data_IF_014320962324
#
_entry.id   IF_014320962324
#
_cell.length_a   1.000
_cell.length_b   1.000
_cell.length_c   1.000
_cell.angle_alpha   90.00
_cell.angle_beta   90.00
_cell.angle_gamma   90.00
#
_symmetry.space_group_name_H-M   'P 1'
#
loop_
_entity.id
_entity.type
_entity.pdbx_description
1 polymer ?
#
# COMPACT_ATOMS: atom_id res chain seq x y z
N UNK A 1 15.49 -19.38 -14.24
CA UNK A 1 15.16 -19.68 -13.26
C UNK A 1 14.35 -18.74 -13.35
N UNK A 2 13.65 -18.91 -12.83
CA UNK A 2 13.56 -18.17 -12.47
C UNK A 2 12.52 -18.83 -11.82
N UNK A 3 12.98 -18.55 -11.65
CA UNK A 3 12.19 -18.93 -10.28
C UNK A 3 11.11 -18.77 -10.18
N UNK A 4 10.33 -19.09 -8.99
CA UNK A 4 9.24 -18.45 -8.50
C UNK A 4 9.93 -17.10 -7.94
N UNK A 5 9.01 -16.37 -8.19
CA UNK A 5 9.37 -14.50 -7.94
C UNK A 5 8.89 -14.29 -6.58
N UNK A 6 9.65 -14.39 -6.00
CA UNK A 6 9.31 -13.89 -4.60
C UNK A 6 8.59 -12.61 -4.44
N UNK A 7 7.36 -12.09 -4.11
CA UNK A 7 6.76 -10.18 -4.00
C UNK A 7 8.28 -9.67 -3.48
N UNK A 8 8.13 -8.59 -4.74
CA UNK A 8 8.95 -7.74 -4.16
C UNK A 8 8.26 -6.83 -3.16
N UNK A 9 9.12 -6.36 -2.10
CA UNK A 9 8.84 -5.43 -0.83
C UNK A 9 7.93 -3.91 -1.70
N UNK A 10 8.07 -3.62 -2.89
CA UNK A 10 6.83 -2.67 -3.13
C UNK A 10 5.40 -3.86 -3.26
N UNK A 11 5.60 -4.72 -3.65
CA UNK A 11 4.59 -5.65 -4.09
C UNK A 11 3.44 -5.44 -2.84
N UNK A 12 4.26 -6.03 -1.99
CA UNK A 12 3.75 -6.20 -0.73
C UNK A 12 3.21 -4.79 -0.16
N UNK A 13 3.33 -3.68 -0.47
CA UNK A 13 3.23 -2.15 -0.08
C UNK A 13 1.85 -1.76 -0.61
N UNK A 14 1.67 -2.01 -2.02
CA UNK A 14 0.68 -2.26 -2.75
C UNK A 14 -0.12 -3.11 -2.54
N UNK A 15 -0.29 -4.18 -1.92
CA UNK A 15 -1.37 -5.32 -1.53
C UNK A 15 -1.92 -4.87 -0.07
N UNK A 16 -1.16 -4.50 1.12
CA UNK A 16 -1.37 -4.06 2.36
C UNK A 16 -2.52 -2.34 1.54
N UNK A 17 -1.94 -2.03 1.07
CA UNK A 17 -3.05 -0.95 0.58
C UNK A 17 -4.02 -1.11 -0.30
N UNK A 18 -4.22 -2.01 -0.61
CA UNK A 18 -5.28 -2.60 -1.40
C UNK A 18 -6.36 -2.94 -0.67
N UNK A 19 -5.93 -4.07 0.43
CA UNK A 19 -6.56 -4.22 1.40
C UNK A 19 -6.86 -3.50 2.62
N UNK A 20 -6.31 -2.61 2.81
CA UNK A 20 -6.49 -2.27 4.40
C UNK A 20 -5.61 -0.75 4.03
N UNK A 21 -4.78 -0.54 5.11
CA UNK A 21 -3.66 1.05 5.16
C UNK A 21 -2.39 0.49 5.88
N UNK A 22 -1.06 0.78 5.76
CA UNK A 22 -0.41 0.93 5.84
C UNK A 22 0.70 1.81 6.61
N UNK A 23 1.19 1.92 7.90
CA UNK A 23 2.29 2.57 8.65
C UNK A 23 3.03 2.66 8.90
N UNK A 24 3.95 3.66 8.12
CA UNK A 24 5.63 3.51 9.22
C UNK A 24 5.83 2.54 9.58
N UNK A 25 4.86 2.15 10.67
CA UNK A 25 5.83 0.99 11.34
C UNK A 25 5.58 -0.33 11.22
N UNK A 26 4.63 -0.59 9.88
CA UNK A 26 4.18 -1.65 9.80
C UNK A 26 4.62 -2.20 8.65
N UNK A 27 5.92 -1.50 8.34
CA UNK A 27 6.84 -1.42 7.02
C UNK A 27 7.80 -2.46 8.16
N UNK A 28 8.06 -2.19 9.24
CA UNK A 28 9.10 -3.22 10.13
C UNK A 28 8.84 -4.60 10.14
N UNK A 29 7.65 -4.96 10.45
CA UNK A 29 6.65 -6.70 10.42
C UNK A 29 7.00 -7.33 9.47
N UNK A 30 6.96 -6.06 8.31
CA UNK A 30 6.90 -6.65 7.17
C UNK A 30 8.62 -7.01 6.11
N UNK A 31 9.11 -6.56 7.11
CA UNK A 31 10.63 -7.21 6.95
C UNK A 31 11.28 -5.84 6.18
N UNK A 32 10.57 -4.42 6.06
CA UNK A 32 10.87 -3.48 5.13
C UNK A 32 11.57 -2.32 6.01
N UNK A 33 12.25 -1.60 6.09
CA UNK A 33 13.09 -0.38 6.56
C UNK A 33 12.38 0.35 5.74
N UNK A 34 11.19 1.09 4.96
CA UNK A 34 10.78 2.38 5.09
C UNK A 34 10.03 1.87 4.35
N UNK A 35 8.45 1.80 4.51
CA UNK A 35 7.26 1.76 3.65
C UNK A 35 6.65 3.40 3.26
N UNK A 36 7.71 4.13 3.30
CA UNK A 36 7.63 5.85 2.99
C UNK A 36 7.89 5.58 1.73
N UNK A 37 9.46 5.29 1.61
CA UNK A 37 9.84 5.23 0.09
C UNK A 37 9.10 4.76 -1.10
N UNK A 38 8.53 3.39 -0.57
CA UNK A 38 7.46 2.85 -1.33
C UNK A 38 6.52 3.44 -1.74
N UNK A 39 5.76 4.24 -0.58
CA UNK A 39 4.11 5.25 -1.12
C UNK A 39 5.18 6.49 -1.69
N UNK A 40 6.30 7.03 -1.41
CA UNK A 40 6.94 8.51 -2.77
C UNK A 40 6.69 7.48 -3.92
N UNK A 41 7.50 6.81 -4.11
CA UNK A 41 7.58 6.10 -5.16
C UNK A 41 6.35 6.30 -5.98
N UNK A 42 5.52 5.44 -5.59
CA UNK A 42 3.95 5.15 -5.80
C UNK A 42 3.51 6.59 -6.51
N UNK A 43 3.59 6.98 -5.80
CA UNK A 43 3.20 8.55 -5.95
C UNK A 43 3.71 9.61 -7.26
N UNK A 44 4.75 9.71 -6.63
CA UNK A 44 5.71 10.19 -7.75
C UNK A 44 5.67 9.49 -9.32
N UNK A 45 5.73 8.06 -9.19
CA UNK A 45 5.44 7.52 -10.63
C UNK A 45 4.34 6.83 -11.60
N UNK A 46 3.35 6.85 -10.60
CA UNK A 46 2.16 5.75 -10.70
C UNK A 46 0.65 6.35 -10.74
N UNK A 47 0.96 7.63 -9.41
CA UNK A 47 -0.57 7.91 -9.38
C UNK A 47 -0.46 9.47 -9.74
N UNK A 48 -1.81 9.64 -9.83
CA UNK A 48 -2.06 10.99 -10.26
C UNK A 48 -2.42 11.94 -8.76
N UNK A 49 -2.39 11.54 -8.16
CA UNK A 49 -2.70 12.40 -6.52
C UNK A 49 -2.17 11.54 -5.69
N UNK A 50 -1.71 11.97 -4.69
CA UNK A 50 -1.31 11.51 -3.39
C UNK A 50 -2.51 10.58 -2.25
N UNK A 51 -1.75 9.37 -2.09
CA UNK A 51 -2.41 8.90 -0.73
C UNK A 51 -2.80 9.64 0.38
N UNK A 52 -3.68 9.33 1.30
CA UNK A 52 -4.39 9.85 2.24
C UNK A 52 -3.59 9.66 3.46
N UNK A 53 -3.00 10.70 4.22
CA UNK A 53 -2.26 10.29 5.29
C UNK A 53 -3.07 11.01 6.44
N UNK A 54 -2.55 9.82 8.00
CA UNK A 54 -3.28 10.39 9.14
C UNK A 54 -2.27 10.45 9.85
N UNK A 55 -1.84 10.83 10.92
CA UNK A 55 -0.74 11.11 12.00
C UNK A 55 -0.95 10.23 12.83
N UNK A 56 -0.52 9.23 13.29
CA UNK A 56 -0.76 8.66 14.45
C UNK A 56 0.68 8.54 15.64
N UNK A 57 0.25 8.17 16.61
CA UNK A 57 1.32 8.50 17.98
C UNK A 57 1.54 7.53 18.41
N UNK A 58 3.17 7.17 18.57
CA UNK A 58 3.62 6.32 19.01
C UNK A 58 3.11 5.57 20.39
N UNK A 59 2.98 4.22 20.92
CA UNK A 59 2.38 3.91 21.92
C UNK A 59 2.76 4.76 23.30
N UNK A 60 4.05 4.90 23.42
CA UNK A 60 4.56 5.67 24.50
C UNK A 60 4.51 7.24 24.35
N UNK A 61 3.53 7.80 23.48
CA UNK A 61 3.32 9.11 23.31
C UNK A 61 4.61 10.13 22.90
N UNK A 62 6.13 9.51 22.77
CA UNK A 62 6.96 10.47 21.99
C UNK A 62 7.50 10.14 20.53
N UNK A 63 6.67 9.81 19.87
CA UNK A 63 6.98 9.98 18.42
C UNK A 63 5.54 9.75 17.64
N UNK A 64 5.98 10.34 16.29
CA UNK A 64 4.41 10.08 15.33
C UNK A 64 4.95 9.34 13.82
N UNK A 65 3.85 8.60 13.50
CA UNK A 65 4.11 7.98 12.23
C UNK A 65 2.75 8.38 11.42
N UNK A 66 3.03 7.85 10.18
CA UNK A 66 2.05 7.94 9.25
C UNK A 66 1.05 6.78 9.11
N UNK A 67 0.14 7.06 8.98
CA UNK A 67 -0.63 6.17 8.56
C UNK A 67 -0.97 5.94 6.72
N UNK A 68 -0.92 5.46 5.73
CA UNK A 68 -1.10 5.50 4.50
C UNK A 68 -2.83 4.92 3.65
N UNK A 69 -3.45 5.47 3.45
CA UNK A 69 -4.33 4.70 2.54
C UNK A 69 -4.52 5.10 1.44
N UNK A 70 -5.46 4.44 0.53
CA UNK A 70 -6.33 4.99 -0.58
C UNK A 70 -6.98 5.83 -0.66
N UNK A 71 -7.09 7.15 -1.12
CA UNK A 71 -7.76 8.12 -0.76
C UNK A 71 -9.49 7.94 -1.02
N UNK A 72 -9.55 7.40 -2.32
CA UNK A 72 -10.72 7.15 -2.92
C UNK A 72 -10.73 6.23 -3.98
N UNK A 73 -12.05 5.57 -4.52
CA UNK A 73 -12.41 4.45 -5.38
C UNK A 73 -11.63 4.54 -6.80
N UNK A 74 -11.23 5.94 -7.19
CA UNK A 74 -10.47 5.82 -8.74
C UNK A 74 -8.87 5.63 -8.13
N UNK A 75 -8.55 6.68 -7.04
CA UNK A 75 -7.12 5.98 -6.89
C UNK A 75 -7.03 4.37 -6.35
N UNK A 76 -7.61 3.77 -5.72
CA UNK A 76 -7.88 2.21 -5.73
C UNK A 76 -7.94 1.63 -7.31
N UNK A 77 -8.11 2.01 -7.97
CA UNK A 77 -8.79 1.57 -9.11
C UNK A 77 -6.83 1.52 -9.85
N UNK A 78 -6.02 2.62 -9.97
CA UNK A 78 -5.22 2.99 -10.49
C UNK A 78 -3.91 2.35 -9.67
N UNK A 79 -3.84 1.91 -8.31
CA UNK A 79 -2.79 0.83 -7.67
C UNK A 79 -3.39 -0.65 -7.97
N UNK A 80 -4.24 -0.83 -7.90
CA UNK A 80 -4.94 -2.73 -8.80
C UNK A 80 -4.02 -2.31 -9.83
N UNK A 81 -4.29 -1.51 -10.77
CA UNK A 81 -3.80 -1.66 -12.29
C UNK A 81 -2.22 -1.59 -11.87
N UNK A 82 -1.54 -1.30 -11.43
CA UNK A 82 -0.27 -1.05 -11.06
C UNK A 82 0.37 -2.19 -10.81
N UNK A 83 -0.80 -2.79 -9.18
CA UNK A 83 -0.35 -4.13 -8.65
C UNK A 83 -0.24 -5.05 -9.64
N UNK A 84 -1.17 -5.54 -10.49
CA UNK A 84 -0.88 -6.50 -11.28
C UNK A 84 -0.49 -6.40 -12.42
N UNK A 85 0.00 -4.76 -12.79
CA UNK A 85 1.10 -5.26 -14.04
C UNK A 85 2.62 -5.29 -13.66
N UNK A 86 2.67 -5.38 -12.49
CA UNK A 86 3.82 -5.36 -11.78
C UNK A 86 3.63 -7.07 -10.93
N UNK A 87 2.90 -7.75 -11.81
CA UNK A 87 2.83 -9.64 -11.20
C UNK A 87 2.46 -9.62 -10.08
N UNK A 88 1.30 -8.92 -9.43
CA UNK A 88 0.75 -9.06 -8.37
C UNK A 88 -0.38 -9.98 -8.74
N UNK A 89 -1.34 -10.61 -7.50
CA UNK A 89 -2.60 -11.18 -7.91
C UNK A 89 -3.66 -11.07 -6.96
N UNK A 90 -4.70 -10.61 -7.03
CA UNK A 90 -6.07 -10.77 -5.81
C UNK A 90 -6.69 -11.54 -6.79
N UNK A 91 -7.67 -12.15 -5.71
CA UNK A 91 -8.26 -12.76 -5.96
C UNK A 91 -10.02 -12.18 -6.14
N UNK A 92 -10.78 -12.56 -6.76
CA UNK A 92 -11.96 -11.85 -6.52
C UNK A 92 -12.76 -11.16 -5.80
N UNK A 93 -12.91 -11.90 -4.50
CA UNK A 93 -13.33 -11.53 -3.36
C UNK A 93 -12.35 -10.17 -2.91
N UNK A 94 -10.89 -10.49 -2.83
CA UNK A 94 -10.22 -8.94 -2.12
C UNK A 94 -10.59 -7.94 -3.26
N UNK A 95 -10.76 -8.22 -4.30
CA UNK A 95 -10.54 -6.94 -5.40
C UNK A 95 -12.24 -6.20 -4.80
N UNK A 96 -13.47 -7.33 -4.81
CA UNK A 96 -14.24 -6.59 -4.03
C UNK A 96 -14.14 -5.68 -3.17
N UNK A 97 -13.71 -6.82 -1.88
CA UNK A 97 -13.75 -6.12 -0.58
C UNK A 97 -13.24 -4.64 -0.49
N UNK A 98 -11.75 -4.87 -1.70
CA UNK A 98 -11.33 -3.61 -1.32
C UNK A 98 -12.24 -2.39 -2.08
N UNK A 99 -12.84 -2.47 -2.91
CA UNK A 99 -13.57 -1.42 -3.19
C UNK A 99 -14.80 -1.45 -2.13
N UNK A 100 -15.60 -2.16 -1.93
CA UNK A 100 -16.36 -1.76 -0.87
C UNK A 100 -16.56 -0.59 0.48
N UNK A 101 -15.01 -0.64 0.62
CA UNK A 101 -14.59 0.33 1.64
C UNK A 101 -15.07 1.90 1.21
N UNK A 102 -15.00 2.18 -0.57
CA UNK A 102 -15.68 3.29 -1.04
C UNK A 102 -16.81 3.73 -1.62
N UNK A 103 -17.47 2.57 -1.11
CA UNK A 103 -18.94 2.54 -1.61
C UNK A 103 -19.86 3.42 -0.63
#
# INVERSE_FOLDING_TARGET
MNEARKPTQFLKVLHRLILSSISGIDGYSMGMTSARNYISELERNHLTGKVKRTTEKTSDGMGQYYRYEIADAEQLKQVIAIYKAKGGELTAHEEQQAYARFE
#
